data_IF_659527620444
#
_entry.id   IF_659527620444
#
_cell.length_a   1.000
_cell.length_b   1.000
_cell.length_c   1.000
_cell.angle_alpha   90.00
_cell.angle_beta   90.00
_cell.angle_gamma   90.00
#
_symmetry.space_group_name_H-M   'P 1'
#
loop_
_entity.id
_entity.type
_entity.pdbx_description
1 polymer ?
#
# COMPACT_ATOMS: atom_id res chain seq x y z
N UNK A 1 3.76 17.00 9.27
CA UNK A 1 3.76 16.44 9.82
C UNK A 1 4.55 15.06 9.55
N UNK A 2 5.31 14.16 10.31
CA UNK A 2 5.96 13.19 9.76
C UNK A 2 5.97 11.80 10.95
N UNK A 3 5.69 10.74 10.42
CA UNK A 3 5.62 9.50 10.46
C UNK A 3 7.03 8.84 10.99
N UNK A 4 7.01 8.68 12.27
CA UNK A 4 8.45 8.04 12.74
C UNK A 4 8.54 6.70 12.72
N UNK A 5 8.85 6.31 11.32
CA UNK A 5 9.08 4.84 10.88
C UNK A 5 10.22 4.23 11.64
N UNK A 6 9.78 3.07 11.85
CA UNK A 6 10.72 1.84 12.27
C UNK A 6 11.76 1.32 11.46
N UNK A 7 12.45 1.61 10.15
CA UNK A 7 13.00 1.23 9.27
C UNK A 7 14.19 -0.48 9.49
N UNK A 8 14.42 -0.70 10.88
CA UNK A 8 14.97 -1.73 10.78
C UNK A 8 14.36 -3.30 10.94
N UNK A 9 12.35 -3.04 11.12
CA UNK A 9 11.64 -3.52 11.45
C UNK A 9 11.12 -3.99 9.91
N UNK A 10 11.19 -3.62 8.88
CA UNK A 10 10.97 -3.55 7.42
C UNK A 10 11.21 -5.40 6.98
N UNK A 11 9.95 -5.72 6.63
CA UNK A 11 10.43 -7.44 6.44
C UNK A 11 11.01 -7.22 4.87
N UNK A 12 10.51 -6.17 3.93
CA UNK A 12 10.82 -5.66 2.38
C UNK A 12 11.73 -4.35 2.72
N UNK A 13 12.33 -4.12 1.49
CA UNK A 13 12.98 -3.08 1.66
C UNK A 13 12.13 -1.98 0.90
N UNK A 14 11.77 -0.77 1.35
CA UNK A 14 10.75 0.15 1.46
C UNK A 14 11.60 1.57 1.35
N UNK A 15 11.47 1.61 -0.11
CA UNK A 15 12.38 2.79 -0.45
C UNK A 15 12.34 4.46 -0.16
N UNK A 16 12.96 5.29 0.25
CA UNK A 16 12.90 6.63 0.77
C UNK A 16 12.06 7.10 0.08
N UNK A 17 11.38 7.17 -0.97
CA UNK A 17 10.72 7.91 -1.54
C UNK A 17 9.04 7.17 -1.33
N UNK A 18 8.71 6.25 -1.17
CA UNK A 18 7.85 5.49 -0.29
C UNK A 18 7.65 6.38 0.65
N UNK A 19 8.60 6.64 1.49
CA UNK A 19 8.22 7.13 2.84
C UNK A 19 7.95 8.29 2.96
N UNK A 20 8.56 8.95 1.86
CA UNK A 20 8.37 11.00 1.58
C UNK A 20 6.63 10.89 1.18
N UNK A 21 6.58 9.50 0.58
CA UNK A 21 4.93 9.93 0.25
C UNK A 21 3.90 9.95 0.70
N UNK A 22 4.27 8.88 1.73
CA UNK A 22 2.96 8.57 3.02
C UNK A 22 3.21 9.97 4.18
N UNK A 23 4.43 10.42 4.24
CA UNK A 23 3.98 11.57 5.14
C UNK A 23 3.64 12.92 4.42
N UNK A 24 4.10 12.67 2.99
CA UNK A 24 3.17 14.11 2.27
C UNK A 24 1.48 13.82 2.15
N UNK A 25 1.15 12.56 2.44
CA UNK A 25 -0.01 12.32 2.49
C UNK A 25 -0.73 12.58 4.11
N UNK A 26 -0.07 12.11 4.83
CA UNK A 26 -1.02 12.38 6.59
C UNK A 26 -0.77 13.76 6.60
N UNK A 27 0.03 14.34 5.85
CA UNK A 27 0.43 15.79 6.64
C UNK A 27 -1.01 16.53 5.87
N UNK A 28 -1.41 16.62 4.96
CA UNK A 28 -2.86 16.68 4.15
C UNK A 28 -3.94 16.69 5.50
N UNK A 29 -3.77 16.02 6.40
CA UNK A 29 -4.83 15.63 7.62
C UNK A 29 -4.44 15.92 9.10
N UNK A 30 -5.67 16.58 9.76
CA UNK A 30 -5.75 16.61 11.01
C UNK A 30 -5.45 15.95 12.09
N UNK A 31 -4.78 14.47 11.61
CA UNK A 31 -4.79 13.30 12.36
C UNK A 31 -3.27 13.83 13.36
N UNK A 32 -3.56 13.29 14.90
CA UNK A 32 -2.91 13.43 15.88
C UNK A 32 -2.08 11.72 15.72
N UNK A 33 -0.79 11.66 15.47
CA UNK A 33 -0.24 10.42 15.23
C UNK A 33 0.28 9.91 16.92
N UNK A 34 -0.23 11.05 17.64
CA UNK A 34 0.41 10.41 19.57
C UNK A 34 -0.87 9.34 19.21
N UNK A 35 -2.17 9.84 19.21
CA UNK A 35 -3.04 9.61 19.49
C UNK A 35 -3.76 8.33 18.81
N UNK A 36 -2.93 7.60 17.51
CA UNK A 36 -3.15 6.68 16.86
C UNK A 36 -2.46 5.16 16.99
N UNK A 37 -2.93 4.70 16.91
CA UNK A 37 -2.38 3.01 16.59
C UNK A 37 -2.30 2.39 15.78
N UNK A 38 -3.30 2.62 14.71
CA UNK A 38 -3.31 2.37 13.16
C UNK A 38 -3.10 3.56 12.26
N UNK A 39 -2.99 3.54 10.90
CA UNK A 39 -2.98 4.27 10.28
C UNK A 39 -3.16 3.81 8.92
N UNK A 40 -4.19 3.77 8.09
CA UNK A 40 -4.60 3.11 6.69
C UNK A 40 -4.41 4.09 5.36
N UNK A 41 -3.71 4.11 4.52
CA UNK A 41 -3.99 5.20 3.30
C UNK A 41 -4.34 4.51 2.46
N UNK A 42 -5.57 4.86 1.57
CA UNK A 42 -6.30 4.56 0.43
C UNK A 42 -6.17 4.85 -0.56
N UNK A 43 -5.24 4.45 -1.67
CA UNK A 43 -5.26 5.15 -2.84
C UNK A 43 -6.09 4.80 -4.23
N UNK A 44 -7.21 5.44 -4.40
CA UNK A 44 -8.28 5.17 -5.37
C UNK A 44 -7.98 6.07 -6.85
N UNK A 45 -8.28 5.50 -7.90
CA UNK A 45 -8.27 6.10 -9.23
C UNK A 45 -9.68 6.09 -9.44
N UNK A 46 -10.28 7.45 -9.43
CA UNK A 46 -11.59 7.81 -9.68
C UNK A 46 -12.44 7.25 -10.90
N UNK A 47 -11.14 6.70 -12.04
CA UNK A 47 -11.70 6.11 -13.13
C UNK A 47 -11.42 4.71 -13.01
N UNK A 48 -11.36 4.31 -12.29
CA UNK A 48 -11.02 2.80 -12.11
C UNK A 48 -12.25 1.89 -12.35
N UNK A 49 -12.50 1.41 -13.24
CA UNK A 49 -13.95 -0.02 -13.07
C UNK A 49 -13.25 -1.24 -13.96
N UNK A 50 -14.16 -2.42 -13.48
CA UNK A 50 -14.12 -3.25 -14.57
C UNK A 50 -14.15 -3.37 -15.14
N UNK A 51 -14.70 -2.51 -16.36
CA UNK A 51 -15.19 -2.62 -17.59
C UNK A 51 -13.95 -1.66 -18.40
N UNK A 52 -13.62 -0.92 -17.75
CA UNK A 52 -12.33 0.03 -18.60
C UNK A 52 -11.08 0.19 -17.73
N UNK A 53 -10.92 -0.80 -16.83
CA UNK A 53 -9.37 -0.88 -16.36
C UNK A 53 -9.10 0.26 -15.43
N UNK A 54 -7.64 0.58 -15.66
CA UNK A 54 -7.54 2.00 -15.14
C UNK A 54 -6.18 1.76 -14.30
N UNK A 55 -5.97 2.54 -12.88
CA UNK A 55 -4.72 2.45 -12.07
C UNK A 55 -5.49 1.48 -11.09
N UNK A 56 -5.25 0.20 -10.23
CA UNK A 56 -5.37 -0.13 -9.46
C UNK A 56 -5.19 0.32 -8.26
N UNK A 57 -6.40 0.41 -7.11
CA UNK A 57 -6.35 0.81 -5.87
C UNK A 57 -5.38 -0.04 -5.77
N UNK A 58 -5.00 1.23 -4.40
CA UNK A 58 -3.76 0.59 -3.35
C UNK A 58 -4.26 0.61 -1.63
N UNK A 59 -4.04 0.15 -1.25
CA UNK A 59 -4.01 0.05 0.37
C UNK A 59 -2.80 -0.19 1.17
N UNK A 60 -2.18 0.95 1.76
CA UNK A 60 -1.32 0.56 3.02
C UNK A 60 -1.45 0.36 4.24
N UNK A 61 -1.36 0.02 5.30
CA UNK A 61 -1.89 0.09 6.56
C UNK A 61 -0.14 -0.04 7.41
N UNK A 62 -0.49 0.87 7.84
CA UNK A 62 1.14 0.86 9.50
C UNK A 62 -0.04 0.68 10.53
N UNK A 63 1.02 0.14 11.78
CA UNK A 63 0.91 0.48 12.63
C UNK A 63 2.21 0.46 13.90
N UNK A 64 1.74 1.10 14.95
CA UNK A 64 2.33 1.83 16.21
C UNK A 64 3.10 0.19 16.65
N UNK A 65 4.34 0.37 16.60
CA UNK A 65 5.61 -0.56 17.19
C UNK A 65 6.18 0.58 18.65
N UNK A 66 6.53 -0.37 19.08
CA UNK A 66 7.51 0.51 20.78
C UNK A 66 8.38 1.23 20.22
N UNK A 67 9.01 1.46 18.86
CA UNK A 67 9.93 2.01 18.43
C UNK A 67 9.78 3.32 17.30
N UNK A 68 8.62 2.78 16.74
CA UNK A 68 8.05 3.79 15.50
C UNK A 68 6.86 2.95 15.03
N UNK A 69 6.67 3.93 14.21
CA UNK A 69 5.22 2.96 13.04
C UNK A 69 6.26 1.74 12.29
N UNK A 70 5.46 1.09 11.57
CA UNK A 70 5.57 -0.48 11.20
C UNK A 70 4.78 -0.44 10.00
N UNK A 71 5.11 -1.17 8.67
CA UNK A 71 4.27 -1.55 7.99
C UNK A 71 3.94 -2.95 8.40
N UNK A 72 2.10 -3.07 8.48
CA UNK A 72 1.58 -4.39 8.29
C UNK A 72 1.29 -4.81 7.17
N UNK A 73 0.86 -4.06 6.10
CA UNK A 73 0.58 -4.67 4.72
C UNK A 73 0.38 -3.43 3.76
N UNK A 74 0.87 -3.82 2.76
CA UNK A 74 0.92 -3.10 1.26
C UNK A 74 -0.16 -3.99 0.05
N UNK A 75 -1.65 -3.56 -0.16
CA UNK A 75 -2.11 -4.15 -0.65
C UNK A 75 -2.24 -3.54 -2.30
N UNK A 76 -2.32 -4.00 -3.33
CA UNK A 76 -2.67 -3.77 -4.70
C UNK A 76 -3.84 -4.43 -5.11
N UNK A 77 -5.37 -3.70 -5.58
CA UNK A 77 -6.30 -4.47 -6.11
C UNK A 77 -6.81 -4.53 -7.05
N UNK A 78 -7.10 -5.60 -7.59
CA UNK A 78 -7.58 -6.12 -9.34
C UNK A 78 -9.27 -6.40 -9.43
N UNK A 79 -9.76 -6.10 -10.73
CA UNK A 79 -11.21 -6.49 -10.82
C UNK A 79 -10.72 -7.83 -10.96
N UNK A 80 -11.63 -8.79 -11.07
CA UNK A 80 -11.81 -10.45 -10.83
C UNK A 80 -13.29 -10.82 -11.60
N UNK A 81 -13.61 -11.69 -12.69
CA UNK A 81 -14.04 -11.77 -13.52
C UNK A 81 -14.62 -11.08 -14.51
N UNK A 82 -15.90 -10.78 -14.76
CA UNK A 82 -16.30 -10.24 -16.20
C UNK A 82 -17.98 -9.42 -15.77
N UNK A 83 -17.82 -8.17 -16.40
CA UNK A 83 -19.06 -7.37 -16.12
C UNK A 83 -19.69 -7.10 -14.90
N UNK A 84 -20.59 -7.69 -14.58
CA UNK A 84 -21.73 -7.53 -13.16
C UNK A 84 -21.06 -8.85 -11.85
N UNK A 85 -20.38 -9.69 -12.37
CA UNK A 85 -19.97 -10.94 -12.38
C UNK A 85 -18.80 -10.51 -11.36
N UNK A 86 -17.75 -8.98 -11.70
CA UNK A 86 -16.14 -8.56 -11.33
C UNK A 86 -16.25 -8.31 -9.83
N UNK A 87 -15.51 -8.82 -9.61
CA UNK A 87 -14.96 -8.35 -8.16
C UNK A 87 -13.72 -8.03 -7.14
N UNK A 88 -13.50 -6.77 -6.91
CA UNK A 88 -12.62 -6.29 -6.47
C UNK A 88 -11.63 -7.52 -5.72
N UNK A 89 -10.63 -8.08 -6.15
CA UNK A 89 -9.67 -8.86 -5.36
C UNK A 89 -8.85 -8.48 -4.72
N UNK A 90 -7.47 -8.81 -4.05
CA UNK A 90 -5.95 -8.63 -3.80
C UNK A 90 -5.42 -9.56 -4.98
N UNK A 91 -4.65 -8.21 -5.76
CA UNK A 91 -4.02 -8.81 -6.99
C UNK A 91 -2.97 -9.04 -6.35
N UNK A 92 -1.99 -8.38 -5.44
CA UNK A 92 -0.73 -8.12 -4.91
C UNK A 92 -1.07 -8.09 -3.55
N UNK A 93 -0.31 -8.70 -2.63
CA UNK A 93 -0.56 -8.63 -1.06
C UNK A 93 0.67 -8.85 -0.52
N UNK A 94 1.28 -7.58 0.38
CA UNK A 94 2.90 -7.90 0.64
C UNK A 94 2.46 -7.77 2.38
N UNK A 95 2.16 -8.91 3.16
CA UNK A 95 2.10 -8.81 4.78
C UNK A 95 3.41 -8.89 5.16
N UNK A 96 3.90 -7.54 5.90
CA UNK A 96 4.99 -7.18 6.50
C UNK A 96 4.81 -8.07 8.00
N UNK A 97 3.71 -8.64 8.52
CA UNK A 97 4.10 -8.74 9.79
C UNK A 97 4.55 -10.34 10.06
N UNK A 98 3.90 -10.78 8.71
CA UNK A 98 3.61 -12.75 9.31
C UNK A 98 5.10 -12.74 8.00
N UNK A 99 5.52 -12.20 7.35
CA UNK A 99 6.39 -12.39 6.05
C UNK A 99 5.70 -13.10 4.62
N UNK A 100 4.40 -13.20 4.95
CA UNK A 100 3.79 -13.89 3.93
C UNK A 100 3.50 -12.94 2.52
N UNK A 101 3.49 -13.45 1.18
CA UNK A 101 3.39 -12.30 0.19
C UNK A 101 2.88 -13.19 -0.66
N UNK A 102 2.04 -12.72 -1.60
CA UNK A 102 0.95 -13.22 -2.74
C UNK A 102 0.79 -12.56 -4.02
N UNK A 103 1.01 -13.14 -4.83
CA UNK A 103 0.48 -12.83 -6.57
C UNK A 103 -1.23 -13.45 -6.65
N UNK A 104 -1.76 -12.95 -7.14
CA UNK A 104 -3.54 -13.44 -7.61
C UNK A 104 -2.52 -14.55 -8.44
N UNK A 105 -3.29 -15.67 -8.27
CA UNK A 105 -3.06 -16.72 -9.94
C UNK A 105 -1.35 -17.32 -9.58
N UNK A 106 -0.76 -16.64 -9.20
CA UNK A 106 0.30 -17.38 -9.02
C UNK A 106 0.43 -17.93 -7.54
N UNK A 107 -0.28 -17.40 -6.37
CA UNK A 107 -0.04 -17.70 -5.35
C UNK A 107 1.19 -17.40 -4.10
N UNK A 108 1.41 -17.88 -3.40
CA UNK A 108 2.27 -17.39 -2.69
C UNK A 108 4.19 -17.20 -3.59
N UNK A 109 4.44 -16.17 -2.80
CA UNK A 109 5.85 -15.61 -3.13
C UNK A 109 7.19 -16.36 -2.33
N UNK A 110 8.07 -16.59 -2.67
CA UNK A 110 9.45 -16.85 -1.73
C UNK A 110 9.87 -15.23 -1.64
N UNK A 111 10.24 -15.05 -0.38
CA UNK A 111 11.13 -13.36 -0.15
C UNK A 111 11.79 -13.63 -1.37
N UNK A 112 12.86 -13.97 -1.87
CA UNK A 112 13.46 -13.06 -3.32
C UNK A 112 12.41 -12.78 -4.33
N UNK A 113 11.56 -13.77 -4.51
CA UNK A 113 10.79 -13.08 -5.41
C UNK A 113 9.24 -11.73 -5.28
N UNK A 114 9.22 -11.55 -3.73
CA UNK A 114 8.76 -11.25 -3.42
C UNK A 114 9.33 -9.25 -3.43
N UNK A 115 10.76 -9.37 -2.83
CA UNK A 115 11.50 -8.55 -3.26
C UNK A 115 11.73 -7.56 -4.31
N UNK A 116 12.16 -8.33 -5.34
CA UNK A 116 12.05 -8.37 -6.61
C UNK A 116 10.78 -6.88 -7.14
N UNK A 117 9.68 -8.61 -6.86
CA UNK A 117 8.45 -7.59 -7.26
C UNK A 117 8.01 -5.92 -6.21
N UNK A 118 8.41 -5.97 -5.23
CA UNK A 118 7.98 -5.14 -4.28
C UNK A 118 8.76 -3.88 -4.49
N UNK A 119 9.75 -3.94 -5.19
CA UNK A 119 11.02 -3.12 -5.69
C UNK A 119 10.53 -2.33 -6.82
N UNK A 120 10.15 -3.40 -8.04
CA UNK A 120 8.93 -2.88 -9.49
C UNK A 120 7.87 -2.11 -9.03
N UNK A 121 7.24 -2.68 -8.17
CA UNK A 121 5.31 -2.57 -7.56
C UNK A 121 6.06 -0.89 -7.23
N UNK A 122 6.61 -0.56 -6.10
CA UNK A 122 6.63 0.82 -5.45
C UNK A 122 7.44 1.66 -6.46
N UNK A 123 8.21 1.27 -7.22
CA UNK A 123 8.58 2.71 -8.59
C UNK A 123 7.19 2.52 -9.45
N UNK A 124 6.29 1.72 -9.66
CA UNK A 124 5.58 2.17 -10.37
C UNK A 124 4.18 2.57 -9.74
N UNK A 125 4.13 2.25 -8.38
CA UNK A 125 2.94 3.10 -7.80
C UNK A 125 3.71 4.73 -7.36
N UNK A 126 4.72 4.80 -7.09
CA UNK A 126 5.05 6.25 -6.68
C UNK A 126 4.93 7.12 -8.34
N UNK A 127 5.54 6.35 -9.34
CA UNK A 127 5.53 6.87 -10.47
C UNK A 127 3.51 7.99 -10.93
N UNK A 128 2.65 6.64 -10.54
CA UNK A 128 1.24 7.21 -10.70
C UNK A 128 0.65 8.19 -9.52
N UNK A 129 1.59 8.22 -8.55
CA UNK A 129 1.27 8.97 -7.26
C UNK A 129 1.82 10.41 -8.16
N UNK A 130 2.76 10.61 -8.60
CA UNK A 130 3.27 11.48 -9.26
C UNK A 130 2.57 12.38 -10.43
N UNK A 131 1.84 11.30 -11.22
CA UNK A 131 1.15 11.42 -12.15
C UNK A 131 -0.51 12.00 -12.05
N UNK A 132 -0.70 11.98 -10.60
CA UNK A 132 -1.85 12.64 -9.60
C UNK A 132 -2.76 11.75 -10.18
N UNK A 133 -2.68 10.39 -10.06
CA UNK A 133 -3.62 9.36 -10.72
C UNK A 133 -4.78 8.82 -9.41
N UNK A 134 -4.26 9.29 -8.17
CA UNK A 134 -4.91 9.04 -7.41
C UNK A 134 -5.67 10.09 -6.36
N UNK A 135 -6.79 9.71 -5.94
CA UNK A 135 -7.26 10.72 -4.54
C UNK A 135 -7.01 9.84 -3.71
N UNK A 136 -6.62 9.92 -2.54
CA UNK A 136 -5.93 9.58 -0.99
C UNK A 136 -6.89 9.81 -0.13
N UNK A 137 -7.14 8.59 0.67
CA UNK A 137 -7.89 9.30 1.85
C UNK A 137 -6.95 8.45 2.84
N UNK A 138 -6.57 9.15 4.24
CA UNK A 138 -5.88 8.56 5.03
C UNK A 138 -6.85 8.07 6.61
N UNK A 139 -7.20 7.36 7.20
CA UNK A 139 -8.14 6.63 8.34
C UNK A 139 -6.40 6.28 9.10
N UNK A 140 -6.81 7.03 11.07
CA UNK A 140 -6.47 6.52 12.00
C UNK A 140 -7.82 5.93 12.75
N UNK A 141 -6.96 5.24 13.61
CA UNK A 141 -8.04 4.60 14.79
C UNK A 141 -6.74 4.27 16.00
#
# INVERSE_FOLDING_TARGET
MTIPFFRDGFALPVTQALLVLLNQEIAKTELNLERLTQLTFHFRNPGYSAEQGGVHPVEIRLIRGLDGWLFDYVTDFSYQGLGQDAELCKELDFNFLDGEHTMLSWGPLRLAEARELFDIWQSNFIAYCRLECFSVTVAGD
#
